data_IF_027416204668
#
_entry.id   IF_027416204668
#
_cell.length_a   1.000
_cell.length_b   1.000
_cell.length_c   1.000
_cell.angle_alpha   90.00
_cell.angle_beta   90.00
_cell.angle_gamma   90.00
#
_symmetry.space_group_name_H-M   'P 1'
#
loop_
_entity.id
_entity.type
_entity.pdbx_description
1 polymer ?
#
# COMPACT_ATOMS: atom_id res chain seq x y z
N UNK A 1 -21.42 -14.57 6.39
CA UNK A 1 -20.63 -13.22 7.83
C UNK A 1 -19.27 -13.82 7.57
N UNK A 2 -18.52 -12.88 7.06
CA UNK A 2 -17.07 -13.31 7.33
C UNK A 2 -16.28 -12.88 8.74
N UNK A 3 -15.97 -14.22 9.24
CA UNK A 3 -15.19 -14.44 10.35
C UNK A 3 -14.02 -14.44 10.40
N UNK A 4 -13.66 -12.88 10.58
CA UNK A 4 -12.07 -12.58 10.85
C UNK A 4 -11.19 -13.59 12.18
N UNK A 5 -10.97 -14.54 12.05
CA UNK A 5 -9.75 -14.77 13.06
C UNK A 5 -9.08 -14.28 12.42
N UNK A 6 -8.49 -13.49 13.74
CA UNK A 6 -7.30 -13.56 15.09
C UNK A 6 -5.91 -12.61 13.99
N UNK A 7 -6.18 -11.20 13.68
CA UNK A 7 -5.06 -10.25 13.93
C UNK A 7 -6.24 -8.56 14.14
N UNK A 8 -6.20 -8.64 15.13
CA UNK A 8 -6.77 -7.31 15.56
C UNK A 8 -6.20 -6.09 15.18
N UNK A 9 -5.34 -5.98 14.00
CA UNK A 9 -4.96 -4.68 14.16
C UNK A 9 -5.50 -3.35 14.44
N UNK A 10 -5.62 -2.83 15.47
CA UNK A 10 -6.21 -1.39 15.82
C UNK A 10 -5.34 -0.46 14.86
N UNK A 11 -6.00 -0.16 13.58
CA UNK A 11 -5.32 1.36 13.18
C UNK A 11 -5.94 2.41 14.40
N UNK A 12 -4.79 3.61 14.21
CA UNK A 12 -5.23 4.15 15.06
C UNK A 12 -6.40 5.62 14.58
N UNK A 13 -6.78 5.43 12.83
CA UNK A 13 -7.85 5.53 12.46
C UNK A 13 -8.70 5.26 11.74
N UNK A 14 -10.05 5.54 10.95
CA UNK A 14 -10.55 4.59 9.97
C UNK A 14 -9.77 4.51 9.08
N UNK A 15 -9.97 2.85 8.81
CA UNK A 15 -8.49 2.52 7.52
C UNK A 15 -9.29 3.24 6.37
N UNK A 16 -8.29 3.73 5.41
CA UNK A 16 -8.39 4.64 4.13
C UNK A 16 -7.27 4.16 3.35
N UNK A 17 -6.71 3.73 2.14
CA UNK A 17 -5.75 3.49 1.50
C UNK A 17 -4.54 4.24 0.97
N UNK A 18 -4.87 5.44 1.19
CA UNK A 18 -4.15 6.86 1.29
C UNK A 18 -2.93 6.49 2.69
N UNK A 19 -3.52 6.31 3.43
CA UNK A 19 -3.35 5.83 5.32
C UNK A 19 -1.84 5.04 4.80
N UNK A 20 -2.07 4.35 4.45
CA UNK A 20 -0.55 3.49 3.92
C UNK A 20 1.16 4.00 3.41
N UNK A 21 0.98 5.66 3.15
CA UNK A 21 1.48 5.85 2.19
C UNK A 21 2.27 7.45 3.01
N UNK A 22 3.31 7.10 3.26
CA UNK A 22 4.29 8.36 4.22
C UNK A 22 5.08 9.18 3.03
N UNK A 23 5.58 10.42 3.05
CA UNK A 23 5.99 11.24 2.55
C UNK A 23 7.56 10.67 3.56
N UNK A 24 8.91 10.71 2.75
CA UNK A 24 10.32 10.44 3.24
C UNK A 24 10.91 11.62 4.30
N UNK A 25 10.18 13.03 4.46
CA UNK A 25 10.47 14.38 4.43
C UNK A 25 10.56 14.61 5.79
N UNK A 26 10.10 13.57 6.58
CA UNK A 26 10.64 14.21 8.39
C UNK A 26 11.31 12.65 8.99
N UNK A 27 12.14 12.96 10.03
CA UNK A 27 12.38 12.40 11.09
C UNK A 27 11.22 11.67 11.75
N UNK A 28 10.21 11.48 11.75
CA UNK A 28 9.26 11.19 12.28
C UNK A 28 8.35 10.65 11.39
N UNK A 29 8.66 9.49 11.41
CA UNK A 29 7.30 8.01 10.70
C UNK A 29 7.28 7.48 11.79
N UNK A 30 5.87 7.67 12.47
CA UNK A 30 5.63 7.44 13.72
C UNK A 30 4.05 6.23 13.23
N UNK A 31 4.25 5.00 13.16
CA UNK A 31 3.80 4.06 12.96
C UNK A 31 2.30 4.16 13.34
N UNK A 32 1.97 5.04 14.37
CA UNK A 32 0.18 5.31 14.66
C UNK A 32 -0.03 6.94 14.56
N UNK A 33 0.65 7.55 13.78
CA UNK A 33 0.63 9.25 12.79
C UNK A 33 0.02 9.27 11.88
N UNK A 34 -1.00 9.97 11.79
CA UNK A 34 -1.65 10.30 10.15
C UNK A 34 -0.80 10.62 9.02
N UNK A 35 -0.69 9.68 7.86
CA UNK A 35 0.09 10.20 6.85
C UNK A 35 0.04 10.55 6.16
N UNK A 36 0.90 11.74 6.16
CA UNK A 36 0.54 12.76 5.52
C UNK A 36 1.24 12.64 4.07
N UNK A 37 -0.08 12.51 2.79
CA UNK A 37 0.37 12.15 1.57
C UNK A 37 1.04 13.45 1.04
N UNK A 38 1.46 14.26 1.20
CA UNK A 38 2.36 15.38 0.78
C UNK A 38 3.40 15.39 0.32
N UNK A 39 3.36 15.86 -0.78
CA UNK A 39 4.55 15.93 -2.37
C UNK A 39 5.95 16.15 -1.54
N UNK A 40 6.70 14.83 -1.82
CA UNK A 40 8.11 14.76 -1.74
C UNK A 40 9.14 15.45 -2.56
N UNK A 41 9.69 16.61 -1.96
CA UNK A 41 10.50 17.41 -3.23
C UNK A 41 11.74 16.24 -3.39
N UNK A 42 11.89 15.19 -2.38
CA UNK A 42 13.39 14.50 -2.82
C UNK A 42 12.53 12.75 -3.49
N UNK A 43 11.58 12.90 -3.80
CA UNK A 43 10.99 12.12 -4.59
C UNK A 43 10.41 10.50 -4.17
N UNK A 44 11.07 10.22 -2.45
CA UNK A 44 11.29 8.98 -1.73
C UNK A 44 10.14 8.79 -0.71
N UNK A 45 9.07 7.76 -0.90
CA UNK A 45 8.07 7.98 -0.16
C UNK A 45 8.52 6.20 0.88
N UNK A 46 7.32 6.08 2.08
CA UNK A 46 7.31 4.91 2.50
C UNK A 46 6.12 4.33 2.51
N UNK A 47 5.88 3.03 2.10
CA UNK A 47 4.62 2.36 1.77
C UNK A 47 4.06 1.47 3.15
N UNK A 48 3.94 1.29 3.84
CA UNK A 48 3.06 0.04 5.11
C UNK A 48 2.39 -0.90 4.12
N UNK A 49 3.08 -1.85 3.99
CA UNK A 49 1.95 -3.06 3.45
C UNK A 49 2.36 -4.19 4.58
N UNK A 50 1.66 -5.44 4.53
CA UNK A 50 1.17 -6.56 5.10
C UNK A 50 2.13 -7.65 4.72
N UNK A 51 2.78 -8.12 4.49
CA UNK A 51 3.29 -9.30 3.64
C UNK A 51 4.23 -10.16 4.95
N UNK A 52 4.17 -11.62 4.84
CA UNK A 52 4.48 -12.47 5.55
C UNK A 52 4.59 -12.28 6.48
N UNK A 53 3.30 -11.83 7.44
CA UNK A 53 2.80 -12.44 8.52
C UNK A 53 2.56 -11.10 9.26
N UNK A 54 3.27 -10.32 9.08
CA UNK A 54 3.53 -8.91 9.34
C UNK A 54 3.88 -7.71 8.39
N UNK A 55 2.92 -6.09 8.89
CA UNK A 55 3.51 -4.92 8.39
C UNK A 55 4.67 -4.90 7.84
N UNK A 56 5.64 -4.32 6.83
CA UNK A 56 6.73 -3.71 6.83
C UNK A 56 6.72 -2.65 5.94
N UNK A 57 7.53 -1.92 5.92
CA UNK A 57 7.89 -0.44 5.42
C UNK A 57 8.81 -0.51 3.74
N UNK A 58 7.71 -0.22 2.94
CA UNK A 58 8.94 -0.86 1.47
C UNK A 58 9.54 0.59 1.58
N UNK A 59 10.32 1.61 0.50
CA UNK A 59 10.50 2.49 0.01
C UNK A 59 9.99 2.55 -1.53
N UNK A 60 9.78 3.71 -1.96
CA UNK A 60 9.32 3.85 -3.46
C UNK A 60 9.64 4.76 -3.89
N UNK A 61 9.98 5.07 -5.27
CA UNK A 61 10.38 6.11 -5.40
C UNK A 61 8.84 6.45 -6.51
N UNK A 62 8.63 8.16 -6.48
CA UNK A 62 7.50 8.65 -7.27
C UNK A 62 8.04 8.89 -9.11
N UNK A 63 8.94 7.80 -9.71
CA UNK A 63 9.62 7.84 -11.15
C UNK A 63 8.72 6.24 -11.46
N UNK A 64 7.37 6.84 -12.02
CA UNK A 64 6.47 6.14 -12.53
C UNK A 64 6.97 5.56 -13.88
N UNK A 65 6.21 4.64 -14.79
CA UNK A 65 6.16 3.97 -15.53
C UNK A 65 5.62 4.74 -16.62
N UNK A 66 5.99 5.35 -17.85
CA UNK A 66 5.40 6.07 -18.88
C UNK A 66 5.60 5.06 -20.58
N UNK A 67 4.51 5.68 -20.57
CA UNK A 67 4.45 5.39 -22.39
C UNK A 67 5.44 6.00 -23.36
N UNK A 68 5.37 5.67 -24.18
CA UNK A 68 5.92 6.12 -25.44
C UNK A 68 5.32 7.83 -25.87
N UNK A 69 3.97 7.98 -25.39
CA UNK A 69 2.96 9.14 -25.63
C UNK A 69 3.53 10.03 -24.00
N UNK A 70 4.56 9.81 -22.85
CA UNK A 70 4.44 10.38 -21.98
C UNK A 70 3.46 10.45 -20.51
N UNK A 71 2.41 9.28 -21.15
CA UNK A 71 1.41 8.95 -20.30
C UNK A 71 1.89 7.94 -18.85
N UNK A 72 1.47 8.16 -17.83
CA UNK A 72 1.50 7.02 -16.85
C UNK A 72 0.82 5.84 -17.04
N UNK A 73 1.34 4.47 -16.93
CA UNK A 73 1.01 3.53 -17.11
C UNK A 73 0.24 2.70 -15.93
N UNK A 74 0.23 3.63 -14.74
CA UNK A 74 -0.05 3.15 -13.59
C UNK A 74 -1.49 4.24 -13.32
N UNK A 75 -2.60 2.94 -12.45
CA UNK A 75 -3.66 3.70 -11.99
C UNK A 75 -3.15 5.59 -11.31
N UNK A 76 -4.17 6.50 -11.53
CA UNK A 76 -4.52 7.84 -11.32
C UNK A 76 -5.78 7.90 -10.35
N UNK A 77 -5.84 9.02 -9.70
CA UNK A 77 -7.18 9.26 -9.00
C UNK A 77 -7.29 10.25 -10.32
N UNK A 78 -8.53 10.70 -9.88
CA UNK A 78 -8.83 11.77 -10.93
C UNK A 78 -8.60 13.23 -10.92
N UNK A 79 -7.95 13.37 -9.45
CA UNK A 79 -6.77 14.42 -9.25
C UNK A 79 -5.17 14.02 -9.79
N UNK A 80 -4.72 14.18 -11.18
CA UNK A 80 -3.67 13.97 -11.56
C UNK A 80 -2.52 14.31 -10.62
N UNK A 81 -2.49 14.95 -9.32
CA UNK A 81 -1.64 15.60 -8.72
C UNK A 81 -1.62 14.80 -7.56
N UNK A 82 -2.51 13.77 -7.31
CA UNK A 82 -2.58 12.78 -6.40
C UNK A 82 -1.38 12.08 -6.62
N UNK A 83 -0.35 11.54 -5.86
CA UNK A 83 0.15 10.29 -6.17
C UNK A 83 0.81 9.69 -5.50
N UNK A 84 -0.68 9.53 -4.57
CA UNK A 84 -0.69 8.26 -3.29
C UNK A 84 -1.26 6.39 -4.31
N UNK A 85 -2.00 7.09 -5.15
CA UNK A 85 -1.96 5.69 -5.75
C UNK A 85 -1.64 4.91 -6.69
N UNK A 86 -0.80 5.64 -7.45
CA UNK A 86 0.24 5.11 -8.52
C UNK A 86 1.27 4.94 -7.50
N UNK A 87 1.97 5.15 -6.33
CA UNK A 87 2.62 4.73 -5.25
C UNK A 87 2.54 3.83 -4.64
N UNK A 88 1.46 3.48 -4.58
CA UNK A 88 0.50 2.61 -3.55
C UNK A 88 0.90 1.28 -4.40
N UNK A 89 0.07 1.38 -6.15
CA UNK A 89 0.13 0.31 -6.74
C UNK A 89 1.38 -0.06 -7.13
N UNK A 90 2.49 0.82 -7.48
CA UNK A 90 3.69 0.63 -7.25
C UNK A 90 4.31 -0.69 -6.25
N UNK A 91 3.79 -0.28 -5.14
CA UNK A 91 4.31 -0.93 -4.07
C UNK A 91 3.64 -2.41 -4.13
N UNK A 92 2.53 -2.54 -4.21
CA UNK A 92 1.62 -3.51 -4.22
C UNK A 92 2.38 -4.76 -5.32
N UNK A 93 3.00 -4.23 -6.88
CA UNK A 93 3.52 -4.95 -7.48
C UNK A 93 5.01 -5.15 -7.41
N UNK A 94 5.67 -4.42 -6.03
CA UNK A 94 6.91 -5.22 -6.07
C UNK A 94 6.86 -5.99 -4.74
N UNK A 95 5.59 -5.76 -4.26
CA UNK A 95 5.57 -7.45 -3.05
C UNK A 95 4.78 -8.04 -3.79
N UNK A 96 4.40 -8.15 -4.87
CA UNK A 96 3.93 -9.29 -5.77
C UNK A 96 5.16 -9.78 -6.79
N UNK A 97 5.85 -9.16 -7.08
CA UNK A 97 7.31 -9.53 -7.65
C UNK A 97 8.04 -10.25 -6.80
N UNK A 98 8.11 -10.16 -5.08
CA UNK A 98 8.88 -10.59 -4.10
C UNK A 98 7.94 -11.84 -3.58
N UNK A 99 6.59 -12.36 -3.69
CA UNK A 99 6.02 -13.43 -3.92
C UNK A 99 6.33 -14.65 -4.92
N UNK A 100 6.87 -15.72 -4.32
CA UNK A 100 7.38 -16.73 -5.18
C UNK A 100 5.86 -17.52 -5.76
N UNK A 101 5.27 -17.59 -4.93
CA UNK A 101 3.96 -18.05 -5.61
C UNK A 101 2.67 -17.29 -6.07
N UNK A 102 1.67 -17.68 -6.80
CA UNK A 102 0.73 -16.83 -6.88
C UNK A 102 -0.35 -16.48 -5.55
N UNK A 103 -0.22 -17.98 -5.33
CA UNK A 103 -1.44 -17.91 -4.22
C UNK A 103 -1.22 -17.58 -2.83
N UNK A 104 -0.11 -16.65 -2.93
CA UNK A 104 0.69 -16.13 -1.44
C UNK A 104 0.14 -14.41 -1.47
N UNK A 105 -0.36 -14.09 -2.55
CA UNK A 105 -0.30 -12.74 -2.86
C UNK A 105 -2.05 -12.45 -2.57
N UNK A 106 -2.49 -11.86 -1.49
CA UNK A 106 -3.90 -11.29 -1.66
C UNK A 106 -3.46 -9.57 -1.62
N UNK A 107 -3.99 -9.03 -1.99
CA UNK A 107 -4.36 -7.27 -2.12
C UNK A 107 -4.99 -6.96 -0.61
N UNK A 108 -6.34 -7.61 -0.74
CA UNK A 108 -6.76 -7.15 0.90
C UNK A 108 -5.96 -6.94 2.06
N UNK A 109 -5.60 -8.91 2.03
CA UNK A 109 -4.44 -9.28 2.94
C UNK A 109 -3.02 -7.91 2.93
N UNK A 110 -2.66 -7.53 1.67
CA UNK A 110 -1.26 -6.94 2.00
C UNK A 110 -2.03 -5.44 2.49
N UNK A 111 -3.00 -4.45 1.88
CA UNK A 111 -3.37 -3.70 2.23
C UNK A 111 -4.22 -3.07 4.03
N UNK A 112 -4.84 -4.40 4.20
CA UNK A 112 -5.48 -4.31 6.05
C UNK A 112 -4.55 -4.92 6.89
N UNK A 113 -4.57 -6.26 6.37
CA UNK A 113 -3.46 -7.30 7.04
C UNK A 113 -4.82 -8.55 7.49
N UNK A 114 -5.98 -8.42 6.64
CA UNK A 114 -7.07 -8.86 7.34
C UNK A 114 -6.42 -10.44 6.40
N UNK A 115 -6.95 -12.02 6.58
CA UNK A 115 -6.89 -12.74 5.92
C UNK A 115 -8.53 -13.09 5.46
N UNK A 116 -8.59 -12.99 4.35
CA UNK A 116 -10.22 -13.44 3.70
C UNK A 116 -10.28 -15.06 3.69
N UNK A 117 -11.00 -15.37 4.73
CA UNK A 117 -11.44 -17.01 4.59
C UNK A 117 -12.40 -17.16 3.53
N UNK A 118 -12.26 -17.92 2.56
CA UNK A 118 -12.99 -18.56 2.09
C UNK A 118 -13.90 -19.50 2.97
N UNK A 119 -15.71 -19.29 3.13
CA UNK A 119 -16.64 -20.06 3.30
C UNK A 119 -16.76 -20.58 2.17
N UNK A 120 -16.26 -21.73 1.73
CA UNK A 120 -17.25 -23.00 1.47
C UNK A 120 -18.55 -23.14 2.22
N UNK A 121 -19.58 -22.40 1.42
CA UNK A 121 -20.78 -22.51 1.73
C UNK A 121 -21.64 -23.83 0.92
N UNK A 122 -21.33 -25.02 1.46
CA UNK A 122 -22.39 -25.64 0.74
C UNK A 122 -23.37 -25.68 0.93
#
# INVERSE_FOLDING_TARGET
MLCTSRLKNKWPQPWHPSNLIFSRCKVKVAWNKQSDSQYNPYGKYWLKLFFMGKFRMLCVSDHLPLDNNNRILLPLCENNKVLWLPLLVKGLLRIYALADEFEQFNTITCLTGWSCIETNCQ
#
